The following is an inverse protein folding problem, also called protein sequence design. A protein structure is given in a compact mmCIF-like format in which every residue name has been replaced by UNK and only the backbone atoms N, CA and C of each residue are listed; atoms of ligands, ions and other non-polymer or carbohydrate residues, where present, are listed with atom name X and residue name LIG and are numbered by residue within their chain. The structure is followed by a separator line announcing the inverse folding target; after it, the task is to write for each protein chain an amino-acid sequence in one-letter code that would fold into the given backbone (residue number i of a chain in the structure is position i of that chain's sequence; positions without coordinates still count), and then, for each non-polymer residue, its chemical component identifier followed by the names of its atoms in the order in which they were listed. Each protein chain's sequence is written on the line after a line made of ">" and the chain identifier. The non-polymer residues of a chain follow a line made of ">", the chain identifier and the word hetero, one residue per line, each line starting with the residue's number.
data_IF_219950889091
#
_entry.id   IF_219950889091
#
_cell.length_a   1.000
_cell.length_b   1.000
_cell.length_c   1.000
_cell.angle_alpha   90.00
_cell.angle_beta   90.00
_cell.angle_gamma   90.00
#
_symmetry.space_group_name_H-M   'P 1'
#
loop_
_entity.id
_entity.type
_entity.pdbx_description
1 polymer ?
#
# COMPACT_ATOMS: atom_id res chain seq x y z
N UNK A 1 -23.56 -6.07 -0.45
CA UNK A 1 -22.60 -6.50 0.09
C UNK A 1 -22.19 -7.72 -0.06
N UNK A 2 -23.14 -9.11 -0.64
CA UNK A 2 -23.83 -10.25 -0.81
C UNK A 2 -22.69 -10.34 -2.56
N UNK A 3 -23.83 -8.99 -3.51
CA UNK A 3 -23.19 -9.15 -4.48
C UNK A 3 -21.60 -8.91 -4.90
N UNK A 4 -21.33 -8.05 -4.26
CA UNK A 4 -19.64 -7.94 -4.15
C UNK A 4 -18.81 -9.21 -3.90
N UNK A 5 -19.01 -10.13 -2.68
CA UNK A 5 -18.72 -10.93 -2.78
C UNK A 5 -18.67 -12.63 -4.21
N UNK A 6 -19.90 -12.43 -4.54
CA UNK A 6 -20.01 -13.17 -5.03
C UNK A 6 -19.26 -12.98 -6.42
N UNK A 7 -19.04 -12.08 -6.71
CA UNK A 7 -17.96 -11.45 -7.97
C UNK A 7 -17.03 -11.82 -7.74
N UNK A 8 -16.27 -11.71 -6.48
CA UNK A 8 -15.44 -11.52 -6.36
C UNK A 8 -14.51 -13.26 -5.61
N UNK A 9 -15.59 -14.29 -5.50
CA UNK A 9 -15.28 -15.75 -5.35
C UNK A 9 -14.60 -16.44 -6.66
N UNK A 10 -14.83 -15.45 -7.17
CA UNK A 10 -14.04 -15.93 -8.30
C UNK A 10 -12.46 -15.75 -8.98
N UNK A 11 -12.36 -14.91 -7.74
CA UNK A 11 -10.29 -14.49 -7.63
C UNK A 11 -10.06 -14.58 -6.44
N UNK A 12 -10.55 -15.90 -5.58
CA UNK A 12 -9.89 -16.64 -4.34
C UNK A 12 -8.23 -16.41 -4.59
N UNK A 13 -7.58 -16.76 -5.15
CA UNK A 13 -6.10 -16.75 -5.23
C UNK A 13 -5.33 -15.46 -5.98
N UNK A 14 -5.91 -14.85 -6.09
CA UNK A 14 -5.58 -13.19 -7.48
C UNK A 14 -5.27 -12.10 -6.57
N UNK A 15 -4.12 -11.47 -6.89
CA UNK A 15 -3.89 -10.26 -5.79
C UNK A 15 -4.98 -8.95 -6.89
N UNK A 16 -5.73 -8.46 -5.70
CA UNK A 16 -6.95 -7.90 -6.16
C UNK A 16 -6.82 -6.20 -5.81
N UNK A 17 -6.54 -5.12 -7.19
CA UNK A 17 -6.49 -3.75 -6.82
C UNK A 17 -7.85 -3.35 -6.93
N UNK A 18 -8.39 -2.17 -5.78
CA UNK A 18 -9.61 -1.73 -5.89
C UNK A 18 -9.16 -0.19 -5.87
N UNK A 19 -9.90 0.31 -7.16
CA UNK A 19 -10.14 1.81 -7.31
C UNK A 19 -10.82 2.49 -6.51
N UNK A 20 -10.69 3.53 -5.92
CA UNK A 20 -11.42 3.64 -4.62
C UNK A 20 -11.62 4.90 -5.13
N UNK A 21 -12.90 5.75 -4.62
CA UNK A 21 -13.55 7.10 -4.50
C UNK A 21 -12.77 8.08 -4.14
N UNK A 22 -12.32 9.11 -5.05
CA UNK A 22 -11.46 10.32 -4.38
C UNK A 22 -12.07 11.02 -3.15
N UNK A 23 -12.80 11.04 -3.33
CA UNK A 23 -13.44 11.95 -2.00
C UNK A 23 -12.84 11.35 -0.47
N UNK A 24 -12.22 12.33 0.43
CA UNK A 24 -11.93 11.94 1.48
C UNK A 24 -12.69 12.17 2.59
N UNK A 25 -13.95 12.06 2.82
CA UNK A 25 -15.10 11.97 3.20
C UNK A 25 -15.15 10.42 4.01
N UNK A 26 -15.12 9.68 2.74
CA UNK A 26 -15.55 8.16 2.96
C UNK A 26 -14.65 7.20 3.32
N UNK A 27 -13.12 8.34 3.76
CA UNK A 27 -12.41 7.47 4.60
C UNK A 27 -12.12 7.87 6.17
N UNK A 28 -12.56 9.27 5.91
CA UNK A 28 -12.20 9.58 7.13
C UNK A 28 -13.91 9.90 8.07
N UNK A 29 -14.92 9.83 8.23
CA UNK A 29 -16.28 10.19 8.57
C UNK A 29 -17.09 9.17 8.05
N UNK A 30 -17.66 8.51 7.36
CA UNK A 30 -18.77 8.00 6.53
C UNK A 30 -18.35 6.69 6.77
N UNK A 31 -18.74 5.96 7.08
CA UNK A 31 -18.60 4.15 7.66
C UNK A 31 -18.74 3.15 6.28
N UNK A 32 -18.65 3.98 4.97
CA UNK A 32 -18.52 2.96 3.76
C UNK A 32 -17.85 2.16 3.45
N UNK A 33 -16.68 2.65 3.53
CA UNK A 33 -15.16 2.15 2.85
C UNK A 33 -14.94 1.03 4.42
N UNK A 34 -15.14 1.22 5.46
CA UNK A 34 -14.93 0.44 6.82
C UNK A 34 -15.34 -0.67 6.18
N UNK A 35 -17.15 -0.32 6.11
CA UNK A 35 -18.49 -1.39 5.84
C UNK A 35 -17.69 -2.54 4.79
N UNK A 36 -17.05 -1.96 3.65
CA UNK A 36 -16.56 -2.61 2.49
C UNK A 36 -15.50 -3.41 3.25
N UNK A 37 -14.04 -2.90 3.43
CA UNK A 37 -12.89 -3.42 4.39
C UNK A 37 -13.02 -4.29 5.58
N UNK A 38 -13.64 -4.44 6.17
CA UNK A 38 -14.83 -5.56 7.43
C UNK A 38 -15.56 -6.60 6.71
N UNK A 39 -15.83 -6.72 5.22
CA UNK A 39 -16.72 -7.33 4.55
C UNK A 39 -15.61 -8.14 4.30
N UNK A 40 -14.44 -7.62 3.33
CA UNK A 40 -13.59 -7.91 2.79
C UNK A 40 -12.49 -9.04 3.51
N UNK A 41 -12.09 -8.29 4.99
CA UNK A 41 -11.34 -9.26 5.90
C UNK A 41 -12.17 -10.34 6.37
N UNK A 42 -13.81 -10.45 6.44
CA UNK A 42 -14.60 -11.47 6.70
C UNK A 42 -14.32 -12.82 5.50
N UNK A 43 -14.17 -12.60 4.33
CA UNK A 43 -14.10 -13.31 3.43
C UNK A 43 -12.73 -13.88 3.37
N UNK A 44 -11.92 -13.44 4.43
CA UNK A 44 -10.04 -14.03 4.23
C UNK A 44 -9.15 -12.99 3.68
N UNK A 45 -9.43 -11.89 2.86
CA UNK A 45 -8.58 -11.04 2.04
C UNK A 45 -7.91 -10.37 2.94
N UNK A 46 -6.55 -10.37 2.74
CA UNK A 46 -5.54 -9.65 3.54
C UNK A 46 -5.33 -8.30 2.95
N UNK A 47 -5.80 -6.97 3.73
CA UNK A 47 -6.01 -5.81 3.07
C UNK A 47 -4.98 -5.17 3.65
N UNK A 48 -4.53 -3.77 2.53
CA UNK A 48 -3.90 -3.33 2.63
C UNK A 48 -4.05 -1.85 2.43
N UNK A 49 -4.22 -0.32 2.61
CA UNK A 49 -4.54 0.92 2.05
C UNK A 49 -3.04 1.30 1.25
N UNK A 50 -2.97 1.45 0.39
CA UNK A 50 -1.81 2.35 -0.58
C UNK A 50 -2.67 3.81 -0.62
N UNK A 51 -2.04 4.94 0.53
CA UNK A 51 -2.77 6.40 0.79
C UNK A 51 -1.60 7.38 -0.32
N UNK A 52 -2.07 7.36 -1.21
CA UNK A 52 -1.59 8.67 -2.44
C UNK A 52 -1.38 9.78 -2.33
N UNK A 53 -0.16 10.28 -2.41
CA UNK A 53 -0.18 12.13 -1.84
C UNK A 53 0.45 12.33 -3.35
N UNK A 54 0.10 13.68 -3.71
CA UNK A 54 0.90 14.45 -4.72
C UNK A 54 1.93 15.03 -4.65
N UNK A 55 3.17 14.91 -5.23
CA UNK A 55 5.00 15.19 -4.79
C UNK A 55 4.50 16.76 -4.76
N UNK A 56 3.40 17.48 -5.14
CA UNK A 56 3.76 18.99 -5.29
C UNK A 56 3.18 19.62 -3.37
N UNK A 57 2.49 18.01 -3.40
CA UNK A 57 2.22 19.08 -1.46
C UNK A 57 3.03 18.86 -0.65
N UNK A 58 4.12 18.52 -1.27
CA UNK A 58 4.96 18.06 -0.06
C UNK A 58 6.22 19.14 0.42
N UNK A 59 6.24 20.14 -0.55
CA UNK A 59 7.56 21.00 -0.98
C UNK A 59 6.48 21.98 0.38
N UNK A 60 5.45 22.18 0.42
CA UNK A 60 4.94 22.86 1.51
C UNK A 60 4.35 22.57 3.00
N UNK A 61 5.24 23.36 3.26
CA UNK A 61 5.49 22.38 5.45
C UNK A 61 4.17 22.07 5.80
N UNK A 62 3.18 23.39 5.85
CA UNK A 62 1.68 23.72 6.04
C UNK A 62 0.84 22.39 5.17
N UNK A 63 0.99 22.16 4.29
CA UNK A 63 -0.01 21.13 3.58
C UNK A 63 0.65 20.11 3.78
N UNK A 64 2.11 19.09 3.66
CA UNK A 64 2.15 18.16 4.25
C UNK A 64 1.74 17.91 5.33
N UNK A 65 2.24 18.85 6.84
CA UNK A 65 1.21 18.19 8.01
C UNK A 65 -0.41 17.86 7.56
N UNK A 66 -1.04 18.83 6.94
CA UNK A 66 -2.22 18.64 6.97
C UNK A 66 -2.89 17.47 6.29
N UNK A 67 -1.74 16.89 5.06
CA UNK A 67 -1.77 15.92 4.22
C UNK A 67 -1.61 14.53 5.44
N UNK A 68 -0.30 14.56 5.86
CA UNK A 68 -0.26 13.65 7.26
C UNK A 68 -1.13 13.55 8.39
N UNK A 69 -1.47 14.27 8.78
CA UNK A 69 -2.77 14.29 9.95
C UNK A 69 -3.81 13.43 9.27
N UNK A 70 -4.39 13.82 7.51
CA UNK A 70 -5.46 13.50 7.23
C UNK A 70 -5.54 11.78 6.74
N UNK A 71 -4.51 11.35 6.31
CA UNK A 71 -3.66 10.31 6.28
C UNK A 71 -4.07 9.18 8.01
N UNK A 72 -3.88 10.04 8.77
CA UNK A 72 -3.57 9.33 10.14
C UNK A 72 -4.81 9.68 10.87
N UNK A 73 -5.80 10.43 9.91
CA UNK A 73 -7.38 10.04 10.51
C UNK A 73 -7.88 9.11 9.55
N UNK A 74 -7.14 8.68 8.05
CA UNK A 74 -7.85 7.36 7.68
C UNK A 74 -7.43 6.33 7.99
N UNK A 75 -6.30 6.22 8.88
CA UNK A 75 -5.61 5.14 9.49
C UNK A 75 -6.30 4.62 10.55
N UNK A 76 -6.53 5.93 11.47
CA UNK A 76 -7.58 5.18 12.62
C UNK A 76 -8.85 4.73 12.37
N UNK A 77 -9.32 5.33 11.08
CA UNK A 77 -10.88 4.93 10.54
C UNK A 77 -11.06 3.39 10.08
N UNK A 78 -9.65 3.34 9.31
CA UNK A 78 -10.12 2.29 8.65
C UNK A 78 -9.61 0.86 9.25
N UNK A 79 -8.47 1.39 10.28
CA UNK A 79 -8.18 0.35 11.17
C UNK A 79 -7.28 -1.41 10.74
N UNK A 80 -6.63 -0.53 9.04
CA UNK A 80 -6.27 -1.45 8.17
C UNK A 80 -3.90 -1.12 8.20
N UNK A 81 -3.46 -1.53 7.54
CA UNK A 81 -2.15 -1.55 7.41
C UNK A 81 -2.15 -0.46 6.40
N UNK A 82 -1.63 0.60 6.27
CA UNK A 82 -1.55 1.84 5.76
C UNK A 82 0.02 2.07 5.03
N UNK A 83 0.41 2.16 3.41
CA UNK A 83 1.35 2.87 2.98
C UNK A 83 1.32 3.98 2.25
N UNK A 84 1.80 5.11 2.73
CA UNK A 84 2.03 6.13 2.16
C UNK A 84 3.19 6.18 0.94
N UNK A 85 2.48 6.42 0.18
CA UNK A 85 3.22 7.28 -0.99
C UNK A 85 2.96 8.08 -1.92
N UNK A 86 3.97 8.46 -2.12
CA UNK A 86 4.52 9.98 -2.89
C UNK A 86 4.29 9.84 -4.47
N UNK A 87 3.34 10.56 -5.29
CA UNK A 87 3.16 10.11 -6.48
C UNK A 87 3.66 11.58 -7.43
N UNK A 88 3.17 10.96 -8.88
CA UNK A 88 4.24 12.04 -9.31
C UNK A 88 5.52 12.66 -9.93
N UNK A 89 6.28 11.70 -9.11
CA UNK A 89 7.98 12.12 -9.35
C UNK A 89 7.84 12.44 -10.68
N UNK A 90 7.51 11.87 -12.06
CA UNK A 90 8.18 11.93 -13.48
C UNK A 90 7.62 13.72 -13.73
N UNK A 91 6.80 13.87 -13.12
CA UNK A 91 6.15 15.91 -12.97
C UNK A 91 7.25 16.49 -12.39
N UNK A 92 7.50 16.06 -11.28
CA UNK A 92 8.97 16.71 -10.78
C UNK A 92 9.93 16.53 -11.04
N UNK A 93 10.52 15.53 -11.62
CA UNK A 93 11.85 15.36 -12.58
C UNK A 93 11.70 16.75 -13.76
N UNK A 94 10.89 17.06 -14.51
CA UNK A 94 10.61 17.57 -15.07
C UNK A 94 10.95 19.05 -14.86
N UNK A 95 10.51 19.54 -13.51
CA UNK A 95 10.52 20.63 -13.15
C UNK A 95 11.64 20.79 -12.53
N UNK A 96 12.36 20.40 -12.65
CA UNK A 96 13.90 20.58 -11.78
C UNK A 96 14.07 20.36 -10.07
N UNK A 97 12.94 20.45 -9.27
CA UNK A 97 12.86 20.02 -7.99
C UNK A 97 13.08 18.79 -7.23
N UNK A 98 13.72 17.98 -8.47
CA UNK A 98 14.12 16.33 -7.38
C UNK A 98 14.48 16.91 -5.80
N UNK A 99 15.56 17.19 -6.28
CA UNK A 99 16.27 17.68 -5.08
C UNK A 99 16.00 18.32 -3.50
N UNK A 100 14.62 19.07 -3.64
CA UNK A 100 14.03 19.49 -2.80
C UNK A 100 13.30 18.27 -2.30
N UNK A 101 12.77 17.20 -2.71
CA UNK A 101 11.86 16.52 -2.69
C UNK A 101 12.31 15.69 -1.95
N UNK A 102 13.82 14.84 -2.48
CA UNK A 102 14.83 14.07 -2.13
C UNK A 102 15.09 14.47 -0.47
N UNK A 103 15.44 15.92 -0.31
CA UNK A 103 15.71 16.40 1.04
C UNK A 103 14.64 16.79 1.88
N UNK A 104 13.13 16.66 1.32
CA UNK A 104 12.41 16.43 2.25
C UNK A 104 12.03 14.79 2.99
N UNK A 105 11.91 14.19 1.60
CA UNK A 105 12.19 12.59 2.72
C UNK A 105 13.15 12.20 2.94
N UNK A 106 14.43 13.06 3.15
CA UNK A 106 15.16 12.95 4.59
C UNK A 106 14.80 13.61 5.72
N UNK A 107 13.96 14.80 5.51
CA UNK A 107 13.95 15.72 6.70
C UNK A 107 13.27 14.72 7.93
N UNK A 108 14.07 15.35 8.87
CA UNK A 108 13.67 14.72 10.26
C UNK A 108 11.95 15.44 11.10
N UNK A 109 11.62 14.83 11.53
CA UNK A 109 10.64 15.45 12.59
C UNK A 109 10.78 16.76 13.14
N UNK A 110 12.06 17.01 13.71
CA UNK A 110 12.50 17.90 14.10
C UNK A 110 12.81 19.48 13.58
N UNK A 111 13.20 18.83 12.10
CA UNK A 111 13.22 20.11 11.23
C UNK A 111 12.23 20.52 10.50
N UNK A 112 11.00 19.39 10.64
CA UNK A 112 9.81 20.26 9.84
C UNK A 112 9.19 20.75 10.99
N UNK A 113 8.82 20.36 12.15
CA UNK A 113 8.74 21.61 13.13
C UNK A 113 9.37 22.75 13.37
N UNK A 114 10.45 22.92 13.09
CA UNK A 114 11.53 24.22 12.70
C UNK A 114 11.41 25.19 11.61
N UNK A 115 11.14 24.53 10.59
CA UNK A 115 10.33 24.75 9.40
C UNK A 115 9.36 25.83 9.36
N UNK A 116 8.19 24.58 10.51
CA UNK A 116 7.21 25.32 11.07
C UNK A 116 6.42 26.56 11.09
N UNK A 117 7.60 26.36 12.55
CA UNK A 117 7.99 27.43 13.51
C UNK A 117 8.23 28.52 13.16
N UNK A 118 9.18 28.66 11.74
CA UNK A 118 9.46 29.75 10.97
C UNK A 118 8.78 30.57 10.22
N UNK A 119 7.44 29.30 9.58
CA UNK A 119 6.83 29.76 8.62
C UNK A 119 5.55 30.19 9.33
N UNK A 120 5.29 29.94 10.48
CA UNK A 120 3.87 30.37 11.48
C UNK A 120 3.98 31.44 12.45
N UNK A 121 2.83 31.86 12.75
CA UNK A 121 3.15 32.60 14.38
C UNK A 121 3.43 31.73 15.64
N UNK A 122 4.17 32.70 16.13
CA UNK A 122 4.66 32.07 17.74
C UNK A 122 3.67 31.50 18.69
N UNK A 123 2.46 31.74 18.17
CA UNK A 123 0.98 31.46 18.98
C UNK A 123 1.35 29.75 18.61
N UNK A 124 1.36 29.08 17.57
CA UNK A 124 1.21 28.19 16.80
C UNK A 124 2.63 27.12 17.07
N UNK A 125 3.08 27.32 17.89
CA UNK A 125 4.77 26.57 18.32
C UNK A 125 4.35 25.50 19.05
N UNK A 126 3.71 25.96 20.29
CA UNK A 126 3.07 24.61 20.78
C UNK A 126 2.13 23.54 19.97
N UNK A 127 1.29 24.20 19.24
CA UNK A 127 0.54 23.35 18.26
C UNK A 127 1.44 22.74 17.07
N UNK A 128 2.56 22.53 16.66
CA UNK A 128 3.61 22.46 16.05
C UNK A 128 4.18 21.07 16.42
N UNK A 129 4.42 21.39 17.99
CA UNK A 129 5.68 20.44 18.23
C UNK A 129 4.51 19.29 18.60
N UNK A 130 3.47 19.71 19.10
CA UNK A 130 2.53 18.25 19.50
C UNK A 130 2.35 17.94 17.76
N UNK A 131 2.11 18.72 16.59
CA UNK A 131 1.60 17.80 16.01
C UNK A 131 3.06 17.01 15.28
N UNK A 132 4.38 17.65 15.89
CA UNK A 132 5.43 16.49 14.94
C UNK A 132 5.68 15.47 15.85
N UNK A 133 5.48 15.36 17.39
CA UNK A 133 5.12 14.20 17.88
C UNK A 133 4.35 12.96 18.00
N UNK A 134 3.28 13.45 17.25
CA UNK A 134 1.90 12.68 16.63
C UNK A 134 2.68 12.43 15.27
N UNK A 135 3.21 12.69 14.83
CA UNK A 135 4.00 12.28 13.23
C UNK A 135 4.67 11.57 13.55
N UNK A 136 5.66 11.76 14.26
CA UNK A 136 6.87 10.38 15.10
C UNK A 136 6.72 9.40 15.57
N UNK A 137 5.01 8.85 16.52
CA UNK A 137 4.76 8.35 16.85
C UNK A 137 4.29 7.48 15.64
N UNK A 138 3.57 7.55 14.73
CA UNK A 138 2.95 7.18 13.97
C UNK A 138 3.53 6.83 12.20
N UNK A 139 4.81 7.40 12.40
CA UNK A 139 5.96 7.26 11.42
C UNK A 139 5.52 7.57 10.19
N UNK A 140 4.67 8.64 10.03
CA UNK A 140 3.73 9.11 8.61
C UNK A 140 4.66 10.15 8.24
N UNK A 141 6.07 10.37 8.27
CA UNK A 141 6.91 11.08 7.23
C UNK A 141 7.72 10.14 6.36
N UNK A 142 7.48 8.76 6.62
CA UNK A 142 8.05 7.85 5.65
C UNK A 142 6.87 7.53 4.53
N UNK A 143 7.36 8.66 3.45
CA UNK A 143 6.52 8.27 2.05
C UNK A 143 7.88 7.31 1.38
N UNK A 144 6.96 6.40 0.86
CA UNK A 144 7.77 5.54 -0.23
C UNK A 144 7.54 6.52 -1.89
N UNK A 145 8.48 7.07 -2.53
CA UNK A 145 8.24 8.00 -3.72
C UNK A 145 7.77 6.76 -4.63
N UNK A 146 7.08 7.29 -5.62
CA UNK A 146 6.54 6.24 -6.68
C UNK A 146 6.73 7.17 -8.10
N UNK A 147 7.77 6.49 -9.00
CA UNK A 147 7.87 7.54 -10.46
C UNK A 147 7.48 6.49 -11.14
N UNK A 148 5.82 6.82 -11.98
CA UNK A 148 5.62 5.25 -13.06
C UNK A 148 6.20 4.99 -14.19
N UNK A 149 7.21 6.21 -14.48
CA UNK A 149 8.11 5.88 -15.67
C UNK A 149 9.36 5.21 -15.25
N UNK A 150 9.57 4.53 -14.28
CA UNK A 150 10.24 3.86 -13.06
C UNK A 150 9.92 2.18 -12.94
N UNK A 151 9.97 1.43 -13.46
CA UNK A 151 9.84 -0.04 -13.46
C UNK A 151 10.45 -0.55 -11.91
N UNK A 152 12.07 0.19 -11.48
CA UNK A 152 12.32 -0.40 -10.29
C UNK A 152 11.69 0.09 -9.14
N UNK A 153 11.02 1.42 -9.15
CA UNK A 153 10.20 2.36 -8.12
C UNK A 153 8.76 1.64 -8.15
N UNK A 154 8.39 1.35 -9.38
CA UNK A 154 6.81 0.87 -8.96
C UNK A 154 7.02 -1.30 -8.36
N UNK A 155 8.37 -2.06 -8.38
CA UNK A 155 8.50 -2.72 -8.26
C UNK A 155 9.18 -3.14 -6.77
N UNK A 156 9.24 -1.61 -6.46
CA UNK A 156 10.02 -1.27 -4.97
C UNK A 156 8.30 -1.15 -4.30
N UNK A 157 7.80 -0.32 -4.50
CA UNK A 157 6.21 -0.59 -3.81
C UNK A 157 5.70 -1.66 -4.01
N UNK A 158 5.27 -2.34 -5.30
CA UNK A 158 4.98 -3.69 -4.92
C UNK A 158 5.33 -4.88 -3.90
N UNK A 159 6.78 -4.65 -3.14
CA UNK A 159 7.37 -5.42 -2.29
C UNK A 159 7.24 -4.92 -1.24
N UNK A 160 6.99 -3.56 -0.78
CA UNK A 160 6.43 -3.12 0.35
C UNK A 160 5.07 -3.22 0.61
N UNK A 161 4.23 -3.64 -0.27
CA UNK A 161 2.60 -3.80 -0.15
C UNK A 161 2.62 -5.31 0.43
N UNK A 162 3.11 -6.24 -0.62
CA UNK A 162 3.42 -7.66 -0.30
C UNK A 162 4.09 -7.80 0.73
N UNK A 163 4.79 -7.43 1.26
CA UNK A 163 5.53 -7.08 2.67
C UNK A 163 4.02 -6.99 3.75
N UNK A 164 3.76 -5.69 3.41
CA UNK A 164 2.31 -5.46 4.67
C UNK A 164 1.14 -6.55 4.57
N UNK A 165 0.71 -6.99 3.53
CA UNK A 165 0.00 -8.00 3.64
C UNK A 165 0.59 -9.32 3.57
N UNK A 166 1.27 -9.48 3.98
CA UNK A 166 2.34 -10.59 4.25
C UNK A 166 1.86 -11.74 3.43
N UNK A 167 1.91 -11.52 1.85
CA UNK A 167 1.69 -12.25 0.73
C UNK A 167 2.49 -12.70 0.84
N UNK A 168 2.39 -14.64 0.58
CA UNK A 168 3.42 -15.50 0.35
C UNK A 168 4.25 -16.52 1.39
N UNK A 169 3.64 -15.90 2.51
CA UNK A 169 4.21 -16.35 4.06
C UNK A 169 3.11 -18.00 4.17
N UNK A 170 2.14 -18.01 3.83
CA UNK A 170 1.28 -19.21 3.80
C UNK A 170 1.54 -20.27 2.87
N UNK A 171 2.45 -19.65 1.76
CA UNK A 171 3.26 -20.66 0.38
C UNK A 171 4.14 -21.95 0.90
N UNK A 172 3.21 -23.43 1.35
CA UNK A 172 4.48 -24.10 1.70
C UNK A 172 5.42 -24.34 0.48
N UNK A 173 6.61 -24.61 0.93
CA UNK A 173 7.56 -24.56 -0.06
C UNK A 173 7.84 -25.65 -0.27
N UNK A 174 7.41 -25.74 -1.87
CA UNK A 174 7.46 -26.56 -2.93
C UNK A 174 8.59 -27.69 -2.32
N UNK A 175 8.64 -28.65 -2.12
CA UNK A 175 9.57 -30.05 -2.10
C UNK A 175 10.66 -30.00 -3.62
N UNK A 176 11.49 -29.59 -3.74
CA UNK A 176 12.08 -30.10 -4.97
C UNK A 176 12.16 -31.57 -5.38
N UNK A 177 11.37 -32.26 -5.02
CA UNK A 177 11.11 -33.42 -5.12
C UNK A 177 9.74 -33.57 -5.87
N UNK A 178 8.81 -32.91 -5.31
CA UNK A 178 7.40 -32.61 -6.21
C UNK A 178 6.87 -32.67 -7.37
N UNK A 179 8.36 -32.03 -8.32
CA UNK A 179 8.15 -31.76 -9.76
C UNK A 179 8.15 -33.20 -10.48
N UNK A 180 8.44 -34.31 -9.97
CA UNK A 180 8.95 -35.86 -10.22
C UNK A 180 7.99 -36.76 -10.28
N UNK A 181 7.14 -36.29 -10.19
CA UNK A 181 5.90 -37.46 -9.69
C UNK A 181 4.34 -37.38 -10.50
N UNK A 182 4.94 -36.35 -11.93
CA UNK A 182 3.29 -36.13 -12.36
C UNK A 182 3.60 -36.58 -13.93
N UNK A 183 4.96 -37.63 -14.18
CA UNK A 183 5.48 -38.14 -15.67
C UNK A 183 5.23 -39.83 -15.03
N UNK A 184 4.39 -40.51 -15.02
CA UNK A 184 4.10 -41.42 -15.13
C UNK A 184 3.35 -42.60 -14.65
N UNK A 185 2.05 -42.08 -14.73
CA UNK A 185 0.68 -43.06 -14.84
C UNK A 185 -0.42 -43.42 -15.91
N UNK A 186 0.20 -43.26 -16.95
CA UNK A 186 -0.21 -42.99 -18.99
C UNK A 186 0.21 -44.42 -19.34
N UNK A 187 0.97 -45.14 -18.95
CA UNK A 187 1.36 -46.37 -19.67
C UNK A 187 0.88 -47.84 -19.23
N UNK A 188 -0.06 -48.55 -18.84
CA UNK A 188 -0.74 -49.87 -19.36
C UNK A 188 -1.93 -50.01 -19.41
N UNK A 189 -2.85 -49.56 -20.56
CA UNK A 189 -3.84 -50.83 -21.30
C UNK A 189 -4.17 -50.67 -22.12
N UNK A 190 -3.85 -52.22 -23.02
CA UNK A 190 -3.72 -52.44 -24.54
C UNK A 190 -2.81 -53.57 -24.90
N UNK A 191 -4.16 -54.64 -24.38
CA UNK A 191 -4.19 -55.69 -25.35
C UNK A 191 -3.68 -56.26 -26.15
N UNK A 192 -3.04 -57.70 -25.82
CA UNK A 192 -2.60 -58.73 -27.37
C UNK A 192 -2.89 -60.02 -26.35
N UNK A 193 -3.72 -60.23 -26.29
CA UNK A 193 -4.54 -61.93 -26.24
C UNK A 193 -4.68 -62.55 -27.61
N UNK A 194 -4.76 -63.82 -27.49
CA UNK A 194 -3.87 -64.65 -29.14
C UNK A 194 -2.96 -64.64 -29.14
N UNK A 195 -2.90 -66.14 -30.19
CA UNK A 195 -2.75 -67.47 -30.13
C UNK A 195 -2.13 -68.40 -29.81
N UNK A 196 -1.93 -69.90 -29.12
CA UNK A 196 -1.20 -70.93 -29.43
C UNK A 196 -2.47 -72.29 -28.82
N UNK A 197 -3.18 -73.12 -29.73
CA UNK A 197 -3.30 -73.82 -30.44
C UNK A 197 -4.46 -74.13 -31.36
#
# INVERSE_FOLDING_TARGET
>A
MDWLMDELDDFEEDYLIIDCPGQIELYSHIPVMRTLLDALQQSGYRVCAVFMVDSQFILDSCKFISGSLMCLSAMIRLEIPHINVLTKLDVIKKSHRLKDIESFLDLEVHELVDRLDNETNNRYHKLNRTIGQLLEDYSLVGYIPLDISDQESISFLLAQIDNSIQYGEDVEPQDPNDQYFEEDEDADDGAFDNYNN
#
